data_IF_773368427481
#
_entry.id   IF_773368427481
#
_cell.length_a   1.000
_cell.length_b   1.000
_cell.length_c   1.000
_cell.angle_alpha   90.00
_cell.angle_beta   90.00
_cell.angle_gamma   90.00
#
_symmetry.space_group_name_H-M   'P 1'
#
loop_
_entity.id
_entity.type
_entity.pdbx_description
1 polymer ?
#
# COMPACT_ATOMS: atom_id res chain seq x y z
N UNK A 1 -21.05 19.86 16.69
CA UNK A 1 -20.94 19.19 18.37
C UNK A 1 -19.09 19.62 18.06
N UNK A 2 -18.38 20.34 19.03
CA UNK A 2 -17.29 20.31 19.10
C UNK A 2 -15.97 19.07 18.94
N UNK A 3 -15.38 18.97 18.33
CA UNK A 3 -14.49 17.85 18.98
C UNK A 3 -13.51 18.39 20.70
N UNK A 4 -13.43 19.81 21.09
CA UNK A 4 -12.63 20.11 22.14
C UNK A 4 -13.47 19.42 23.38
N UNK A 5 -15.26 19.17 23.03
CA UNK A 5 -16.01 19.16 23.76
C UNK A 5 -15.64 17.82 24.14
N UNK A 6 -15.46 17.19 23.69
CA UNK A 6 -15.34 15.39 23.15
C UNK A 6 -14.16 15.03 23.95
N UNK A 7 -12.79 15.91 23.29
CA UNK A 7 -11.58 15.37 23.98
C UNK A 7 -11.39 15.81 25.37
N UNK A 8 -12.09 16.57 25.98
CA UNK A 8 -12.18 17.09 27.69
C UNK A 8 -13.02 16.00 28.34
N UNK A 9 -14.21 15.72 28.15
CA UNK A 9 -14.10 14.38 28.94
C UNK A 9 -13.77 13.13 28.08
N UNK A 10 -13.08 12.74 27.18
CA UNK A 10 -12.02 11.47 27.29
C UNK A 10 -11.18 11.88 28.43
N UNK A 11 -10.35 13.33 28.32
CA UNK A 11 -9.34 13.63 29.17
C UNK A 11 -9.71 13.07 31.04
N UNK A 12 -10.95 13.66 31.60
CA UNK A 12 -11.76 13.25 32.52
C UNK A 12 -12.17 12.02 33.13
N UNK A 13 -11.72 11.32 32.02
CA UNK A 13 -12.17 9.70 32.48
C UNK A 13 -10.97 8.80 31.99
N UNK A 14 -10.10 9.51 31.51
CA UNK A 14 -8.69 8.57 30.94
C UNK A 14 -7.97 9.67 30.35
N UNK A 15 -7.00 9.87 31.06
CA UNK A 15 -5.22 10.76 30.84
C UNK A 15 -4.90 9.84 29.80
N UNK A 16 -4.67 8.31 29.69
CA UNK A 16 -3.86 7.64 29.37
C UNK A 16 -4.25 7.93 27.66
N UNK A 17 -5.46 7.58 27.63
CA UNK A 17 -6.02 7.29 26.52
C UNK A 17 -6.20 8.61 25.74
N UNK A 18 -6.44 9.53 26.47
CA UNK A 18 -6.45 11.10 26.26
C UNK A 18 -4.65 11.56 25.59
N UNK A 19 -3.76 11.17 26.32
CA UNK A 19 -2.16 11.31 25.80
C UNK A 19 -2.15 10.38 24.36
N UNK A 20 -2.42 9.47 24.51
CA UNK A 20 -2.32 8.42 23.05
C UNK A 20 -2.79 8.75 22.23
N UNK A 21 -3.78 9.65 21.93
CA UNK A 21 -5.31 10.24 21.09
C UNK A 21 -4.32 11.35 20.46
N UNK A 22 -3.53 12.11 21.75
CA UNK A 22 -2.87 13.43 21.44
C UNK A 22 -1.43 13.42 21.23
N UNK A 23 -0.83 12.13 21.26
CA UNK A 23 0.63 11.60 19.59
C UNK A 23 -0.59 11.56 18.32
N UNK A 24 -1.08 11.38 18.04
CA UNK A 24 -1.47 11.57 16.44
C UNK A 24 -2.32 12.78 16.06
N UNK A 25 -2.10 13.36 14.67
CA UNK A 25 -2.24 14.67 14.00
C UNK A 25 -3.88 14.49 14.53
N UNK A 26 -4.07 15.89 14.34
CA UNK A 26 -5.64 16.13 14.61
C UNK A 26 -6.11 15.77 13.42
N UNK A 27 -6.05 15.54 11.77
CA UNK A 27 -6.29 14.93 10.88
C UNK A 27 -7.06 13.49 11.29
N UNK A 28 -6.02 12.93 11.64
CA UNK A 28 -6.00 11.23 11.41
C UNK A 28 -6.80 11.34 13.26
N UNK A 29 -6.95 12.23 14.13
CA UNK A 29 -7.57 12.26 15.65
C UNK A 29 -9.05 12.10 14.88
N UNK A 30 -9.70 13.42 14.57
CA UNK A 30 -10.65 13.40 14.03
C UNK A 30 -11.41 12.25 12.99
N UNK A 31 -11.10 11.76 11.95
CA UNK A 31 -11.46 11.15 11.67
C UNK A 31 -11.44 9.72 11.61
N UNK A 32 -10.72 9.20 13.15
CA UNK A 32 -10.72 8.09 13.89
C UNK A 32 -12.04 8.40 15.01
N UNK A 33 -12.03 9.80 15.54
CA UNK A 33 -13.33 9.44 16.08
C UNK A 33 -15.05 9.71 15.43
N UNK A 34 -14.89 10.34 14.15
CA UNK A 34 -15.84 10.23 13.38
C UNK A 34 -15.96 8.22 12.79
N UNK A 35 -15.00 7.64 12.94
CA UNK A 35 -15.00 6.24 12.03
C UNK A 35 -15.34 5.42 13.68
N UNK A 36 -14.97 5.96 14.46
CA UNK A 36 -15.89 5.34 16.14
C UNK A 36 -17.57 5.63 16.25
N UNK A 37 -17.51 6.73 16.01
CA UNK A 37 -19.26 7.30 15.80
C UNK A 37 -19.97 6.20 14.79
N UNK A 38 -19.33 6.02 13.45
CA UNK A 38 -20.10 5.25 12.65
C UNK A 38 -20.18 3.68 12.72
N UNK A 39 -19.04 2.50 13.62
CA UNK A 39 -19.17 2.01 13.89
C UNK A 39 -19.89 1.55 15.35
N UNK A 40 -20.02 2.67 16.12
CA UNK A 40 -20.71 2.84 17.16
C UNK A 40 -22.58 2.60 17.04
N UNK A 41 -22.62 2.91 15.35
CA UNK A 41 -23.85 3.82 15.47
C UNK A 41 -24.74 4.83 16.16
N UNK A 42 -24.14 5.71 16.57
CA UNK A 42 -24.44 7.01 17.34
C UNK A 42 -24.77 7.53 16.65
N UNK A 43 -25.91 8.25 16.94
CA UNK A 43 -27.04 9.47 16.32
C UNK A 43 -25.84 10.29 16.16
N UNK A 44 -26.80 11.12 15.15
CA UNK A 44 -26.41 12.46 14.89
C UNK A 44 -26.50 13.51 16.22
N UNK A 45 -27.53 13.09 16.90
CA UNK A 45 -27.42 14.34 17.90
C UNK A 45 -26.65 13.29 19.33
N UNK A 46 -26.19 12.44 19.15
CA UNK A 46 -25.22 12.08 20.31
C UNK A 46 -24.58 13.17 21.21
N UNK A 47 -24.52 12.92 22.40
CA UNK A 47 -23.67 13.88 23.14
C UNK A 47 -22.59 13.35 23.37
N UNK A 48 -21.82 14.72 23.50
CA UNK A 48 -20.02 14.44 23.24
C UNK A 48 -19.50 13.66 24.57
N UNK A 49 -19.80 13.43 25.85
CA UNK A 49 -19.73 12.15 26.63
C UNK A 49 -20.08 11.14 26.34
N UNK A 50 -21.26 10.70 25.48
CA UNK A 50 -21.66 8.83 25.09
C UNK A 50 -20.38 8.66 23.96
N UNK A 51 -20.03 9.48 23.17
CA UNK A 51 -19.24 9.74 22.36
C UNK A 51 -17.88 9.60 22.77
N UNK A 52 -17.44 10.39 23.58
CA UNK A 52 -16.29 10.31 24.27
C UNK A 52 -16.38 8.57 24.68
N UNK A 53 -17.18 8.32 26.10
CA UNK A 53 -17.18 6.71 26.14
C UNK A 53 -16.82 5.42 25.07
N UNK A 54 -17.64 6.01 24.00
CA UNK A 54 -16.68 4.94 22.75
C UNK A 54 -15.84 5.14 22.62
N UNK A 55 -15.16 6.54 22.25
CA UNK A 55 -13.38 6.51 21.85
C UNK A 55 -13.02 5.55 22.87
N UNK A 56 -13.25 5.66 24.15
CA UNK A 56 -12.37 4.91 25.33
C UNK A 56 -12.23 3.36 24.96
N UNK A 57 -13.87 3.19 24.63
CA UNK A 57 -13.77 1.53 24.76
C UNK A 57 -13.40 0.92 23.40
N UNK A 58 -13.71 2.32 21.98
CA UNK A 58 -13.08 1.40 21.34
C UNK A 58 -11.15 1.56 20.89
N UNK A 59 -10.93 2.47 21.17
CA UNK A 59 -9.16 2.40 21.15
C UNK A 59 -8.34 1.55 21.51
N UNK A 60 -8.95 0.28 22.91
CA UNK A 60 -7.85 -0.33 23.00
C UNK A 60 -8.12 -1.72 22.18
N UNK A 61 -9.58 -1.62 21.19
CA UNK A 61 -9.62 -2.88 20.81
C UNK A 61 -8.88 -2.21 19.32
N UNK A 62 -8.36 -1.03 18.76
CA UNK A 62 -7.24 -1.59 17.49
C UNK A 62 -6.71 -1.81 17.83
N UNK A 63 -5.81 -2.58 16.90
CA UNK A 63 -4.87 -3.37 16.36
C UNK A 63 -3.59 -2.32 17.27
N UNK A 64 -3.19 -2.90 18.36
CA UNK A 64 -1.86 -2.45 19.03
C UNK A 64 -0.74 -2.03 18.32
N UNK A 65 -0.09 -2.92 16.84
CA UNK A 65 0.42 -2.29 15.75
C UNK A 65 0.14 -0.86 15.24
N UNK A 66 -1.46 -0.27 15.35
CA UNK A 66 -1.09 0.79 14.80
C UNK A 66 -1.09 1.95 15.40
N UNK A 67 -1.56 1.83 17.13
CA UNK A 67 -1.46 2.72 18.16
C UNK A 67 -0.96 2.93 18.58
N UNK A 68 0.67 2.03 18.18
CA UNK A 68 2.14 2.01 18.85
C UNK A 68 2.82 2.74 17.77
N UNK A 69 2.15 3.51 16.63
CA UNK A 69 2.50 4.23 15.45
C UNK A 69 2.08 5.34 15.28
N UNK A 70 1.18 5.87 16.60
CA UNK A 70 0.27 7.39 16.06
C UNK A 70 1.25 8.37 15.99
N UNK A 71 2.07 8.21 16.76
CA UNK A 71 3.03 9.53 17.21
C UNK A 71 4.20 9.58 15.96
N UNK A 72 4.85 8.62 15.26
CA UNK A 72 5.23 8.30 13.95
C UNK A 72 4.46 8.52 13.01
N UNK A 73 3.36 8.70 12.51
CA UNK A 73 2.32 8.78 11.73
C UNK A 73 2.37 10.28 11.43
N UNK A 74 2.31 11.22 12.58
CA UNK A 74 1.95 12.39 12.82
C UNK A 74 3.43 13.02 12.49
N UNK A 75 4.45 12.82 12.81
CA UNK A 75 5.54 13.32 11.99
C UNK A 75 5.70 14.21 11.17
N UNK A 76 6.36 15.02 11.03
CA UNK A 76 6.04 16.29 9.51
C UNK A 76 7.50 15.50 9.09
N UNK A 77 7.76 16.41 7.85
CA UNK A 77 8.74 15.85 7.00
C UNK A 77 10.41 16.26 8.41
N UNK A 78 10.08 17.66 8.48
CA UNK A 78 11.26 17.98 9.16
C UNK A 78 11.66 17.45 10.78
N UNK A 79 10.87 16.92 10.99
CA UNK A 79 10.61 16.36 12.46
C UNK A 79 11.04 14.86 12.36
N UNK A 80 10.84 14.36 11.23
CA UNK A 80 11.56 12.23 10.97
C UNK A 80 12.44 13.09 10.70
N UNK A 81 13.22 14.19 9.75
CA UNK A 81 14.47 14.18 9.32
C UNK A 81 15.42 14.65 10.41
N UNK A 82 15.22 15.22 11.67
CA UNK A 82 15.42 15.71 12.58
C UNK A 82 15.27 14.00 13.40
N UNK A 83 14.72 13.55 14.05
CA UNK A 83 14.84 12.01 14.27
C UNK A 83 15.99 11.34 13.80
N UNK A 84 15.60 11.44 12.33
CA UNK A 84 16.60 10.75 11.13
C UNK A 84 18.41 10.90 11.25
N UNK A 85 18.58 12.53 11.87
CA UNK A 85 19.96 12.90 12.29
C UNK A 85 20.02 12.28 13.20
N UNK A 86 19.38 12.48 14.41
CA UNK A 86 19.86 11.72 16.02
C UNK A 86 19.98 10.12 15.81
N UNK A 87 19.19 9.66 15.07
CA UNK A 87 18.69 7.88 15.33
C UNK A 87 19.77 7.47 13.95
N UNK A 88 20.30 7.87 13.26
CA UNK A 88 20.32 7.23 11.96
C UNK A 88 19.18 6.49 11.27
N UNK A 89 18.55 5.85 11.70
CA UNK A 89 17.74 5.22 11.08
C UNK A 89 16.58 5.93 9.97
N UNK A 90 16.10 4.62 9.15
CA UNK A 90 15.36 4.85 7.97
C UNK A 90 14.23 4.88 8.08
N UNK A 91 13.40 5.99 9.12
CA UNK A 91 12.38 6.31 9.87
C UNK A 91 10.98 6.89 8.71
N UNK A 92 11.82 7.77 7.22
CA UNK A 92 10.84 8.02 6.52
C UNK A 92 10.04 6.97 6.00
N UNK A 93 10.70 5.58 5.66
CA UNK A 93 9.67 4.54 5.34
C UNK A 93 8.96 3.84 6.12
N UNK A 94 9.31 3.76 7.53
CA UNK A 94 8.24 3.39 8.67
C UNK A 94 7.28 4.34 8.83
N UNK A 95 7.39 5.08 8.58
CA UNK A 95 6.23 6.46 8.55
C UNK A 95 5.51 6.36 7.54
N UNK A 96 5.61 5.84 6.21
CA UNK A 96 5.08 5.99 5.06
C UNK A 96 4.44 4.48 4.97
N UNK A 97 4.94 3.38 6.14
CA UNK A 97 3.99 2.05 5.84
C UNK A 97 3.29 2.36 7.24
N UNK A 98 3.32 3.44 8.32
CA UNK A 98 2.38 3.78 9.17
C UNK A 98 1.06 4.38 8.89
N UNK A 99 1.81 5.77 7.85
CA UNK A 99 0.23 6.06 7.32
C UNK A 99 -0.43 5.60 6.40
N UNK A 100 0.22 4.41 5.50
CA UNK A 100 -0.66 3.28 4.76
C UNK A 100 -1.50 2.94 5.53
N UNK A 101 -0.79 1.98 6.74
CA UNK A 101 -1.86 1.23 7.79
C UNK A 101 -2.84 2.08 8.56
N UNK A 102 -2.58 3.47 8.42
CA UNK A 102 -3.56 3.88 9.45
C UNK A 102 -4.59 4.69 8.83
N UNK A 103 -3.92 4.90 7.00
CA UNK A 103 -5.81 4.93 5.69
C UNK A 103 -6.26 3.88 6.15
N UNK A 104 -5.73 2.72 5.94
CA UNK A 104 -6.77 1.49 5.91
C UNK A 104 -7.52 1.04 6.91
N UNK A 105 -7.12 1.81 7.80
CA UNK A 105 -8.01 1.25 9.27
C UNK A 105 -8.98 2.54 9.35
N UNK A 106 -8.90 3.37 8.91
CA UNK A 106 -9.51 5.14 8.89
C UNK A 106 -10.50 5.14 7.40
N UNK A 107 -10.42 4.01 6.64
CA UNK A 107 -10.63 4.21 5.00
C UNK A 107 -10.56 5.62 5.02
N UNK A 108 -9.61 6.08 4.55
CA UNK A 108 -8.82 7.43 4.40
C UNK A 108 -8.35 6.61 2.51
N UNK A 109 -8.71 7.79 1.37
CA UNK A 109 -7.82 7.50 0.30
C UNK A 109 -7.05 7.97 0.39
N UNK A 110 -5.74 7.61 -0.88
CA UNK A 110 -4.39 8.89 -0.94
C UNK A 110 -4.50 9.82 -1.15
N UNK A 111 -5.68 10.38 -2.21
CA UNK A 111 -6.24 11.87 -2.24
C UNK A 111 -6.46 12.70 -1.39
N UNK A 112 -7.05 11.52 -0.47
CA UNK A 112 -7.54 12.50 0.78
C UNK A 112 -6.54 12.53 1.84
N UNK A 113 -5.73 12.15 1.83
CA UNK A 113 -4.66 12.04 3.12
C UNK A 113 -4.14 13.38 3.25
N UNK A 114 -4.62 14.69 3.96
CA UNK A 114 -4.10 16.10 3.49
C UNK A 114 -2.32 15.95 4.09
N UNK A 115 -2.02 15.09 5.67
CA UNK A 115 -1.17 15.10 6.18
C UNK A 115 0.09 14.52 5.65
N UNK A 116 -0.33 13.08 4.78
CA UNK A 116 0.99 12.69 3.39
C UNK A 116 1.15 13.77 2.41
N UNK A 117 0.10 14.52 2.14
CA UNK A 117 0.13 15.51 0.94
C UNK A 117 1.01 16.74 1.57
N UNK A 118 1.34 17.15 2.90
CA UNK A 118 1.91 18.14 3.46
C UNK A 118 3.27 17.35 3.41
N UNK A 119 3.47 16.37 3.82
CA UNK A 119 4.99 15.90 4.15
C UNK A 119 5.04 15.52 2.77
N UNK A 120 4.46 15.18 1.27
CA UNK A 120 5.26 15.22 0.08
C UNK A 120 5.29 16.20 -0.56
N UNK A 121 5.04 17.28 0.43
CA UNK A 121 4.99 18.76 -1.18
C UNK A 121 6.42 19.46 0.13
N UNK A 122 6.51 19.44 1.50
CA UNK A 122 7.41 19.60 2.24
C UNK A 122 8.76 19.15 1.39
N UNK A 123 8.88 17.56 1.73
CA UNK A 123 9.80 16.90 0.89
C UNK A 123 10.32 17.12 -0.38
N UNK A 124 9.32 17.58 -1.38
CA UNK A 124 9.43 18.14 -2.72
C UNK A 124 10.18 19.40 -3.10
N UNK A 125 9.90 20.53 -1.74
CA UNK A 125 10.40 21.76 -2.28
C UNK A 125 11.72 22.09 -1.20
N UNK A 126 11.38 20.97 -0.41
CA UNK A 126 12.86 20.72 0.19
C UNK A 126 14.16 20.69 -0.96
N UNK A 127 13.60 19.32 -1.08
CA UNK A 127 14.98 18.83 -2.40
C UNK A 127 14.64 20.00 -3.69
N UNK A 128 13.88 20.60 -3.81
CA UNK A 128 14.09 21.92 -4.72
C UNK A 128 15.04 22.54 -4.77
N UNK A 129 14.73 23.14 -3.51
CA UNK A 129 16.38 24.10 -2.80
C UNK A 129 17.42 23.78 -2.52
N UNK A 130 17.77 22.23 -2.55
CA UNK A 130 18.94 21.84 -2.64
C UNK A 130 19.52 21.72 -3.79
N UNK A 131 20.54 22.76 -4.42
CA UNK A 131 21.15 23.21 -5.55
C UNK A 131 22.73 22.61 -5.62
N UNK A 132 22.95 22.01 -6.51
CA UNK A 132 24.45 21.77 -7.07
C UNK A 132 24.63 21.65 -8.53
N UNK A 133 25.60 23.00 -8.63
CA UNK A 133 25.66 23.19 -10.18
C UNK A 133 24.38 23.21 -10.93
N UNK A 134 23.63 24.43 -10.57
CA UNK A 134 22.42 24.55 -11.12
C UNK A 134 21.11 23.74 -11.43
N UNK A 135 21.84 22.21 -11.28
CA UNK A 135 20.54 21.28 -10.79
C UNK A 135 20.20 21.22 -9.60
N UNK A 136 18.80 21.30 -9.23
CA UNK A 136 18.40 20.45 -8.31
C UNK A 136 18.45 18.65 -7.62
N UNK A 137 17.79 18.51 -6.20
CA UNK A 137 18.51 17.45 -5.83
C UNK A 137 17.04 16.43 -6.54
N UNK A 138 16.05 17.66 -6.30
CA UNK A 138 14.81 17.16 -7.21
C UNK A 138 15.02 16.52 -8.96
N UNK A 139 15.01 17.63 -9.37
CA UNK A 139 15.59 17.50 -10.95
C UNK A 139 17.00 15.94 -10.98
N UNK A 140 17.60 15.36 -10.63
CA UNK A 140 18.39 14.55 -9.91
C UNK A 140 17.42 13.17 -9.96
N UNK A 141 16.33 13.21 -8.79
CA UNK A 141 15.26 11.99 -8.85
C UNK A 141 14.16 12.28 -9.92
N UNK A 142 13.99 13.38 -10.21
CA UNK A 142 13.55 13.13 -12.01
C UNK A 142 13.82 12.42 -12.90
N UNK A 143 15.11 12.93 -13.50
CA UNK A 143 15.90 12.40 -14.24
C UNK A 143 15.89 10.84 -14.06
N UNK A 144 16.65 10.34 -12.59
CA UNK A 144 16.40 9.47 -12.60
C UNK A 144 14.98 8.34 -12.66
N UNK A 145 14.21 8.74 -12.61
CA UNK A 145 12.60 8.24 -12.62
C UNK A 145 12.42 8.07 -14.16
N UNK A 146 12.60 8.95 -14.61
CA UNK A 146 12.33 9.05 -16.68
C UNK A 146 13.08 8.07 -16.98
N UNK A 147 14.88 8.21 -16.67
CA UNK A 147 15.79 6.81 -17.30
C UNK A 147 15.12 5.74 -16.32
N UNK A 148 14.98 5.20 -15.65
CA UNK A 148 14.40 4.08 -14.82
C UNK A 148 12.80 3.25 -16.26
N UNK A 149 11.95 4.54 -15.95
CA UNK A 149 11.16 4.08 -16.77
C UNK A 149 11.31 3.87 -18.42
N UNK A 150 12.42 4.77 -19.23
CA UNK A 150 13.06 4.47 -20.53
C UNK A 150 13.35 2.94 -20.49
N UNK A 151 14.27 2.61 -19.32
CA UNK A 151 14.64 1.82 -19.45
C UNK A 151 13.92 0.06 -19.17
N UNK A 152 13.17 0.40 -18.42
CA UNK A 152 12.20 -0.64 -17.94
C UNK A 152 11.49 -1.11 -18.93
N UNK A 153 10.55 -0.23 -20.05
CA UNK A 153 10.24 0.07 -21.09
C UNK A 153 10.36 -0.69 -22.21
N UNK A 154 12.07 -0.26 -22.61
CA UNK A 154 13.24 -0.86 -23.68
C UNK A 154 12.90 -2.37 -23.30
N UNK A 155 13.40 -2.51 -22.30
CA UNK A 155 13.32 -4.09 -21.65
C UNK A 155 12.25 -4.98 -22.09
N UNK A 156 11.08 -4.18 -21.82
CA UNK A 156 9.80 -5.06 -22.16
C UNK A 156 9.60 -5.14 -23.37
N UNK A 157 9.86 -4.29 -24.26
CA UNK A 157 9.82 -4.07 -25.86
C UNK A 157 10.34 -5.38 -26.32
N UNK A 158 12.26 -5.27 -25.68
CA UNK A 158 13.12 -6.53 -26.49
C UNK A 158 12.46 -7.71 -26.08
N UNK A 159 11.75 -8.08 -24.83
CA UNK A 159 11.52 -9.25 -24.03
C UNK A 159 10.26 -9.77 -25.52
N UNK A 160 9.29 -8.79 -25.48
CA UNK A 160 8.45 -9.11 -25.80
C UNK A 160 8.66 -9.61 -27.39
N UNK A 161 9.02 -8.81 -28.17
CA UNK A 161 9.98 -9.02 -29.97
C UNK A 161 10.59 -10.73 -29.76
N UNK A 162 11.63 -10.68 -28.43
CA UNK A 162 11.97 -11.87 -28.60
C UNK A 162 11.26 -13.15 -28.38
N UNK A 163 10.14 -13.12 -27.39
CA UNK A 163 8.58 -14.00 -27.04
C UNK A 163 8.12 -14.76 -28.43
N UNK A 164 7.56 -13.23 -29.50
CA UNK A 164 7.26 -13.34 -30.33
C UNK A 164 8.05 -14.04 -31.68
N UNK A 165 9.05 -13.66 -31.52
CA UNK A 165 9.94 -14.69 -32.71
C UNK A 165 10.13 -16.08 -32.09
N UNK A 166 10.37 -16.40 -30.72
CA UNK A 166 10.29 -17.50 -30.42
C UNK A 166 8.99 -18.64 -30.58
N UNK A 167 7.84 -17.62 -31.05
CA UNK A 167 6.60 -18.50 -30.90
C UNK A 167 6.04 -18.36 -29.15
N UNK A 168 6.06 -17.81 -28.16
CA UNK A 168 5.96 -17.82 -27.17
C UNK A 168 4.38 -16.81 -26.59
N UNK A 169 3.93 -16.11 -28.15
CA UNK A 169 2.80 -15.46 -27.63
C UNK A 169 1.67 -15.89 -28.17
N UNK A 170 0.53 -15.70 -28.25
CA UNK A 170 -1.03 -16.23 -28.95
C UNK A 170 -0.80 -16.47 -29.91
N UNK A 171 -0.24 -15.67 -30.91
CA UNK A 171 -0.20 -15.26 -32.42
C UNK A 171 1.18 -14.05 -32.65
N UNK A 172 1.55 -14.34 -33.41
CA UNK A 172 2.26 -13.08 -33.92
C UNK A 172 1.84 -11.56 -33.60
N UNK A 173 1.11 -11.14 -33.51
CA UNK A 173 0.98 -9.93 -33.78
C UNK A 173 0.33 -9.61 -31.99
N UNK A 174 0.39 -10.66 -31.31
CA UNK A 174 -0.33 -10.85 -29.53
C UNK A 174 0.97 -10.27 -28.76
N UNK A 175 0.57 -9.42 -27.74
CA UNK A 175 1.80 -9.89 -26.48
C UNK A 175 1.78 -11.14 -25.72
N UNK A 176 2.24 -11.19 -24.98
CA UNK A 176 2.40 -12.24 -23.43
C UNK A 176 0.63 -12.18 -23.04
N UNK A 177 0.58 -13.09 -22.18
CA UNK A 177 -0.78 -13.68 -21.41
C UNK A 177 -0.65 -12.50 -20.37
N UNK A 178 -1.70 -11.84 -20.08
CA UNK A 178 -1.84 -10.68 -19.49
C UNK A 178 -2.29 -11.09 -18.06
N UNK A 179 -1.84 -11.27 -16.83
CA UNK A 179 -2.60 -12.20 -15.44
C UNK A 179 -2.94 -10.80 -14.65
N UNK A 180 -3.94 -10.22 -13.97
CA UNK A 180 -3.84 -10.01 -12.61
C UNK A 180 -4.13 -9.84 -11.22
N UNK A 181 -3.70 -10.50 -10.11
CA UNK A 181 -4.00 -10.78 -9.40
C UNK A 181 -3.50 -9.92 -8.14
N UNK A 182 -5.06 -9.82 -7.39
CA UNK A 182 -5.51 -9.13 -6.01
C UNK A 182 -5.31 -10.20 -4.76
N UNK A 183 -5.07 -9.95 -3.75
CA UNK A 183 -4.93 -10.69 -2.38
C UNK A 183 -6.43 -10.73 -2.51
N UNK A 184 -7.29 -11.67 -1.70
CA UNK A 184 -8.34 -12.04 -0.79
C UNK A 184 -9.23 -11.28 0.03
N UNK A 185 -10.29 -10.55 -0.41
CA UNK A 185 -10.97 -9.60 0.89
C UNK A 185 -10.39 -9.26 2.29
N UNK A 186 -9.81 -10.77 2.57
CA UNK A 186 -8.91 -10.97 4.28
C UNK A 186 -8.13 -10.23 4.27
N UNK A 187 -7.28 -10.02 3.26
CA UNK A 187 -5.89 -9.09 3.57
C UNK A 187 -6.54 -7.71 3.13
N UNK A 188 -7.01 -7.30 2.56
CA UNK A 188 -7.55 -5.86 2.76
C UNK A 188 -7.53 -4.96 3.74
N UNK A 189 -8.04 -5.43 5.06
CA UNK A 189 -7.86 -4.92 6.28
C UNK A 189 -6.43 -5.27 7.01
N UNK A 190 -5.68 -5.90 6.29
CA UNK A 190 -4.33 -6.23 7.18
C UNK A 190 -3.31 -5.01 6.71
N UNK A 191 -2.20 -5.29 7.78
CA UNK A 191 -1.32 -3.87 7.14
C UNK A 191 -0.61 -4.52 6.22
N UNK A 192 0.34 -3.32 5.67
CA UNK A 192 1.21 -2.86 4.14
C UNK A 192 1.85 -4.55 4.21
N UNK A 193 3.04 -4.62 5.42
CA UNK A 193 3.88 -5.66 5.51
C UNK A 193 3.30 -7.11 5.08
N UNK A 194 1.94 -7.22 6.53
CA UNK A 194 1.39 -8.66 6.01
C UNK A 194 1.01 -8.55 4.72
N UNK A 195 0.46 -8.31 3.79
CA UNK A 195 -0.33 -8.07 2.69
C UNK A 195 1.29 -7.98 1.71
N UNK A 196 2.31 -7.39 2.09
CA UNK A 196 3.57 -7.61 0.75
C UNK A 196 4.13 -8.89 1.48
N UNK A 197 4.30 -9.21 2.58
CA UNK A 197 4.34 -10.87 2.62
C UNK A 197 4.32 -11.29 2.01
N UNK A 198 2.72 -11.64 1.84
CA UNK A 198 2.30 -13.06 1.48
C UNK A 198 1.73 -13.07 -0.10
N UNK A 199 1.79 -11.33 -0.64
CA UNK A 199 1.86 -11.57 -1.93
C UNK A 199 3.13 -11.92 -2.56
N UNK A 200 4.38 -12.07 -1.57
CA UNK A 200 5.34 -12.09 -1.93
C UNK A 200 6.07 -13.70 -2.01
N UNK A 201 5.08 -14.47 -0.99
CA UNK A 201 5.05 -15.78 -0.46
C UNK A 201 4.27 -16.87 -1.89
N UNK A 202 3.18 -16.09 -2.46
CA UNK A 202 2.53 -15.98 -3.21
C UNK A 202 3.31 -16.58 -4.43
N UNK A 203 3.83 -15.58 -4.63
CA UNK A 203 4.34 -14.93 -6.09
C UNK A 203 6.03 -16.12 -6.32
N UNK A 204 6.54 -16.35 -5.21
CA UNK A 204 7.32 -17.56 -5.10
C UNK A 204 7.37 -18.78 -5.23
N UNK A 205 6.08 -18.92 -4.66
CA UNK A 205 4.99 -20.18 -4.89
C UNK A 205 4.96 -20.62 -6.38
N UNK A 206 4.15 -19.91 -6.73
CA UNK A 206 4.00 -19.92 -8.55
C UNK A 206 5.17 -19.61 -9.13
N UNK A 207 6.41 -19.00 -9.08
CA UNK A 207 7.61 -19.43 -9.60
C UNK A 207 8.12 -20.54 -9.45
N UNK A 208 8.33 -21.70 -8.25
CA UNK A 208 8.90 -22.66 -8.04
C UNK A 208 8.03 -23.50 -8.58
N UNK A 209 6.55 -23.66 -8.59
CA UNK A 209 5.66 -24.56 -9.35
C UNK A 209 5.46 -24.19 -10.80
N UNK A 210 5.99 -22.90 -11.41
CA UNK A 210 6.14 -23.08 -12.38
C UNK A 210 7.77 -23.55 -12.95
N UNK A 211 8.31 -23.32 -12.76
CA UNK A 211 9.78 -23.60 -13.30
C UNK A 211 9.83 -25.34 -12.76
N UNK A 212 8.84 -25.73 -11.99
CA UNK A 212 8.79 -27.84 -11.52
C UNK A 212 8.05 -28.19 -13.13
N UNK A 213 7.10 -27.23 -13.59
CA UNK A 213 6.06 -27.73 -14.29
C UNK A 213 6.94 -27.67 -15.72
N UNK A 214 8.17 -27.10 -16.08
CA UNK A 214 9.48 -26.70 -17.34
C UNK A 214 8.49 -25.49 -17.62
N UNK A 215 8.09 -24.41 -17.02
CA UNK A 215 7.37 -23.61 -17.73
C UNK A 215 8.33 -22.45 -17.28
N UNK A 216 9.09 -22.04 -18.36
CA UNK A 216 9.81 -20.83 -18.53
C UNK A 216 9.14 -19.91 -18.12
N UNK A 217 10.24 -18.83 -16.56
CA UNK A 217 9.08 -17.76 -16.47
C UNK A 217 10.23 -16.82 -17.44
N UNK A 218 9.46 -15.85 -18.31
CA UNK A 218 9.68 -14.91 -19.55
C UNK A 218 8.84 -13.76 -19.21
N UNK A 219 8.52 -13.54 -17.94
CA UNK A 219 7.44 -12.65 -17.45
C UNK A 219 7.55 -11.50 -16.66
N UNK A 220 7.34 -10.31 -17.60
CA UNK A 220 7.04 -8.79 -16.74
C UNK A 220 6.56 -9.25 -15.62
N UNK A 221 6.80 -8.31 -14.41
CA UNK A 221 5.92 -8.62 -13.42
C UNK A 221 5.82 -7.21 -12.72
N UNK A 222 4.91 -6.24 -12.21
CA UNK A 222 4.55 -5.29 -11.26
C UNK A 222 3.87 -5.46 -10.10
N UNK A 223 4.44 -4.98 -8.93
CA UNK A 223 3.36 -4.92 -7.53
C UNK A 223 3.38 -3.50 -7.47
N UNK A 224 1.77 -3.00 -7.35
CA UNK A 224 1.68 -1.75 -7.27
C UNK A 224 0.28 -2.19 -5.91
N UNK A 225 0.06 -0.89 -5.24
CA UNK A 225 -0.99 -0.70 -4.18
C UNK A 225 -2.16 -0.54 -5.38
N UNK A 226 -3.24 -1.14 -4.55
CA UNK A 226 -4.74 -1.17 -5.49
C UNK A 226 -5.45 -0.11 -4.81
N UNK A 227 -6.72 0.61 -4.86
CA UNK A 227 -7.36 1.72 -4.26
C UNK A 227 -7.40 1.91 -3.06
N UNK A 228 -7.64 0.48 -2.33
CA UNK A 228 -7.89 0.28 -1.03
C UNK A 228 -5.95 -0.23 -0.61
N UNK A 229 -5.31 0.56 -1.00
CA UNK A 229 -3.47 0.30 -0.86
C UNK A 229 -3.32 -0.92 -0.99
N UNK A 230 -4.41 -2.30 -1.10
CA UNK A 230 -3.83 -3.60 -0.98
C UNK A 230 -2.75 -4.03 -2.12
N UNK A 231 -1.72 -4.97 -1.95
CA UNK A 231 -0.81 -5.07 -2.92
C UNK A 231 -1.53 -5.76 -4.18
N UNK A 232 -1.50 -5.68 -5.43
CA UNK A 232 -1.91 -6.02 -6.90
C UNK A 232 -0.45 -6.35 -7.33
N UNK A 233 -0.87 -7.50 -8.28
CA UNK A 233 0.64 -8.25 -9.19
C UNK A 233 -0.02 -8.25 -10.15
N UNK A 234 0.16 -7.33 -11.54
CA UNK A 234 0.11 -7.64 -12.83
C UNK A 234 1.47 -8.62 -13.60
N UNK A 235 1.40 -9.53 -14.16
CA UNK A 235 2.12 -10.49 -14.62
C UNK A 235 1.98 -10.35 -16.06
N UNK A 236 2.94 -9.93 -16.93
CA UNK A 236 2.66 -10.74 -18.52
C UNK A 236 3.56 -11.61 -18.31
N UNK A 237 3.13 -12.93 -18.88
CA UNK A 237 3.69 -14.37 -19.36
C UNK A 237 3.90 -14.85 -20.47
N UNK A 238 4.95 -14.93 -20.70
CA UNK A 238 5.52 -15.58 -22.28
C UNK A 238 5.86 -17.09 -22.09
N UNK A 239 4.65 -18.07 -22.33
CA UNK A 239 4.33 -19.22 -22.54
C UNK A 239 4.53 -20.54 -24.10
N UNK A 240 4.88 -21.35 -24.61
CA UNK A 240 4.83 -21.84 -25.27
C UNK A 240 3.33 -22.88 -25.85
N UNK A 241 3.17 -21.81 -26.58
CA UNK A 241 1.43 -21.77 -27.28
C UNK A 241 1.13 -23.30 -27.94
N UNK A 242 2.24 -23.99 -28.45
CA UNK A 242 1.93 -24.96 -28.97
C UNK A 242 1.48 -26.33 -28.32
N UNK A 243 -0.45 -26.31 -28.58
CA UNK A 243 -1.52 -26.92 -27.95
C UNK A 243 -2.13 -26.32 -26.62
N UNK A 244 -1.58 -25.42 -25.85
CA UNK A 244 -1.98 -24.51 -24.86
C UNK A 244 -2.06 -25.16 -23.54
N UNK A 245 -0.94 -26.54 -23.38
CA UNK A 245 -1.05 -27.13 -22.83
C UNK A 245 -0.12 -26.43 -21.31
N UNK A 246 0.77 -25.70 -21.68
CA UNK A 246 1.53 -24.96 -20.31
C UNK A 246 0.62 -23.98 -20.13
N UNK A 247 0.08 -22.65 -21.13
CA UNK A 247 -1.14 -21.78 -20.41
C UNK A 247 -2.56 -22.62 -19.41
N UNK A 248 -2.88 -23.84 -19.73
CA UNK A 248 -3.51 -24.67 -18.47
C UNK A 248 -2.74 -24.83 -17.69
N UNK A 249 -1.33 -25.10 -17.19
CA UNK A 249 -0.75 -25.68 -16.50
C UNK A 249 -0.41 -24.59 -15.49
N UNK A 250 -0.23 -23.32 -16.47
CA UNK A 250 -0.02 -21.93 -15.60
C UNK A 250 -0.86 -21.38 -14.55
N UNK A 251 -1.99 -21.31 -15.24
CA UNK A 251 -3.69 -21.34 -15.18
C UNK A 251 -3.91 -22.01 -13.70
N UNK A 252 -3.76 -23.25 -13.63
CA UNK A 252 -4.10 -23.90 -12.34
C UNK A 252 -2.58 -23.93 -11.62
N UNK A 253 -1.76 -23.57 -11.67
CA UNK A 253 -0.91 -23.25 -10.93
C UNK A 253 -1.20 -21.66 -10.19
N UNK A 254 -1.62 -20.68 -10.88
CA UNK A 254 -1.82 -19.38 -10.38
C UNK A 254 -3.64 -19.66 -9.64
N UNK A 255 -3.90 -20.21 -9.82
CA UNK A 255 -5.58 -20.35 -8.71
C UNK A 255 -5.13 -21.63 -7.49
N UNK A 256 -4.39 -22.29 -7.82
CA UNK A 256 -3.34 -22.78 -6.66
C UNK A 256 -3.47 -22.25 -5.10
N UNK A 257 -2.77 -20.84 -5.73
CA UNK A 257 -2.10 -19.96 -5.13
C UNK A 257 -3.07 -18.63 -4.67
N UNK A 258 -4.19 -18.17 -5.45
CA UNK A 258 -5.58 -17.42 -5.59
C UNK A 258 -6.41 -18.06 -5.75
N UNK A 259 -7.26 -19.34 -4.93
CA UNK A 259 -8.48 -20.26 -5.01
C UNK A 259 -9.63 -19.39 -4.83
N UNK A 260 -9.42 -18.23 -4.54
CA UNK A 260 -11.00 -17.19 -5.04
C UNK A 260 -11.25 -16.50 -6.17
N UNK A 261 -10.49 -16.82 -7.22
CA UNK A 261 -10.64 -16.51 -8.32
C UNK A 261 -11.13 -17.42 -9.24
N UNK A 262 -11.08 -18.59 -9.56
CA UNK A 262 -11.35 -19.87 -10.23
C UNK A 262 -12.77 -19.25 -10.70
N UNK A 263 -13.83 -19.15 -9.56
CA UNK A 263 -14.95 -18.70 -9.90
C UNK A 263 -15.44 -17.16 -10.15
N UNK A 264 -14.02 -16.40 -10.69
CA UNK A 264 -14.33 -15.15 -11.15
C UNK A 264 -13.85 -15.53 -12.73
N UNK A 265 -13.04 -16.36 -13.14
CA UNK A 265 -12.45 -16.98 -14.45
C UNK A 265 -13.48 -17.58 -15.20
N UNK A 266 -14.79 -17.97 -14.60
CA UNK A 266 -15.04 -18.46 -15.58
C UNK A 266 -16.67 -17.83 -16.13
N UNK A 267 -16.32 -16.51 -15.98
CA UNK A 267 -17.66 -15.24 -16.09
C UNK A 267 -17.14 -14.47 -17.17
#
# INVERSE_FOLDING_TARGET
MSYDLLEQHIYENSIEIYDTLKALHPFYRYKLYQKIKENSRLSDDCDACEWALNVLKMLPKLKKSVVDTFELVSLSYAELRQHYGITRQKLSAKANKARINIRKVLDISKDDDEVQQQFNDDKASRYKSIKYNGFSVQDSIDKKKKNNKARDWAISECMEASARLAGLTPSPYDSGYFISLTLPGIYHSMTFEKTNDEINRRLNGIKRDAERADILWLGIYKIHGHKDETPHLHIIYFVNNDNKKDLDKLTKIFFKYFQQEEERWEK
#
